data_IF_196903217251
#
_entry.id   IF_196903217251
#
_cell.length_a   1.000
_cell.length_b   1.000
_cell.length_c   1.000
_cell.angle_alpha   90.00
_cell.angle_beta   90.00
_cell.angle_gamma   90.00
#
_symmetry.space_group_name_H-M   'P 1'
#
loop_
_entity.id
_entity.type
_entity.pdbx_description
1 polymer ?
#
# COMPACT_ATOMS: atom_id res chain seq x y z
N UNK A 1 -35.94 -69.29 -20.72
CA UNK A 1 -37.03 -68.29 -21.08
C UNK A 1 -37.16 -67.14 -20.74
N UNK A 2 -37.07 -65.67 -21.38
CA UNK A 2 -36.87 -64.43 -21.36
C UNK A 2 -38.17 -64.09 -20.57
N UNK A 3 -38.78 -62.66 -20.03
CA UNK A 3 -38.08 -61.23 -20.79
C UNK A 3 -38.08 -60.28 -19.66
N UNK A 4 -36.77 -59.80 -19.54
CA UNK A 4 -36.80 -58.05 -19.51
C UNK A 4 -37.68 -57.27 -18.99
N UNK A 5 -37.73 -56.78 -17.74
CA UNK A 5 -37.92 -55.21 -17.69
C UNK A 5 -37.07 -54.03 -17.46
N UNK A 6 -37.18 -52.93 -18.36
CA UNK A 6 -36.79 -51.84 -18.64
C UNK A 6 -37.15 -50.71 -17.50
N UNK A 7 -36.15 -50.69 -16.33
CA UNK A 7 -36.64 -49.51 -15.12
C UNK A 7 -35.74 -47.68 -15.87
N UNK A 8 -36.70 -46.96 -16.41
CA UNK A 8 -36.63 -45.79 -17.09
C UNK A 8 -35.79 -44.85 -15.26
N UNK A 9 -34.43 -44.21 -15.75
CA UNK A 9 -34.36 -43.69 -14.62
C UNK A 9 -34.06 -42.09 -15.67
N UNK A 10 -34.78 -41.66 -14.64
CA UNK A 10 -35.02 -39.83 -14.33
C UNK A 10 -34.18 -39.54 -14.16
N UNK A 11 -32.94 -38.95 -14.45
CA UNK A 11 -31.90 -37.90 -14.26
C UNK A 11 -32.64 -36.43 -13.86
N UNK A 12 -32.83 -36.05 -12.57
CA UNK A 12 -32.62 -34.74 -11.73
C UNK A 12 -31.70 -33.71 -12.72
N UNK A 13 -32.33 -32.38 -12.85
CA UNK A 13 -31.47 -31.60 -13.05
C UNK A 13 -31.00 -31.30 -12.20
N UNK A 14 -29.41 -31.01 -11.92
CA UNK A 14 -28.60 -30.50 -10.72
C UNK A 14 -28.63 -28.81 -11.15
N UNK A 15 -29.46 -28.94 -10.12
CA UNK A 15 -29.32 -27.04 -9.46
C UNK A 15 -28.05 -26.20 -9.41
N UNK A 16 -27.88 -25.28 -10.29
CA UNK A 16 -27.01 -24.54 -10.21
C UNK A 16 -27.16 -23.60 -8.54
N UNK A 17 -26.54 -24.08 -7.79
CA UNK A 17 -26.70 -23.00 -6.42
C UNK A 17 -25.66 -21.80 -6.85
N UNK A 18 -25.93 -20.63 -7.76
CA UNK A 18 -25.48 -19.59 -7.69
C UNK A 18 -25.88 -18.92 -6.20
N UNK A 19 -24.60 -19.17 -6.12
CA UNK A 19 -23.84 -18.44 -4.45
C UNK A 19 -24.05 -16.58 -4.60
N UNK A 20 -25.59 -15.97 -4.08
CA UNK A 20 -25.71 -14.72 -4.43
C UNK A 20 -24.91 -14.12 -2.71
N UNK A 21 -23.39 -13.79 -3.10
CA UNK A 21 -22.83 -12.65 -2.30
C UNK A 21 -23.52 -11.82 -2.39
N UNK A 22 -24.14 -11.35 -1.63
CA UNK A 22 -25.25 -10.25 -1.49
C UNK A 22 -24.27 -9.13 -1.20
N UNK A 23 -23.80 -8.15 -2.34
CA UNK A 23 -23.33 -6.83 -2.21
C UNK A 23 -23.84 -6.25 -1.15
N UNK A 24 -23.77 -6.44 0.39
CA UNK A 24 -24.21 -5.21 1.01
C UNK A 24 -23.65 -4.05 0.75
N UNK A 25 -23.94 -3.40 -0.01
CA UNK A 25 -24.12 -2.08 -0.28
C UNK A 25 -24.22 -1.23 0.91
N UNK A 26 -23.47 -1.11 2.20
CA UNK A 26 -22.87 -0.18 3.38
C UNK A 26 -22.84 1.18 2.83
N UNK A 27 -23.94 1.91 2.67
CA UNK A 27 -24.25 3.26 2.06
C UNK A 27 -23.24 3.84 3.24
N UNK A 28 -22.00 4.65 2.56
CA UNK A 28 -21.11 4.81 3.78
C UNK A 28 -21.56 6.23 4.70
N UNK A 29 -22.57 6.43 5.27
CA UNK A 29 -22.89 6.94 6.51
C UNK A 29 -21.30 8.15 6.15
N UNK A 30 -21.39 9.40 5.96
CA UNK A 30 -20.50 10.41 6.11
C UNK A 30 -19.53 10.38 8.04
N UNK A 31 -19.38 8.97 7.82
CA UNK A 31 -18.43 9.51 9.92
C UNK A 31 -17.72 10.10 9.95
N UNK A 32 -18.18 11.48 10.34
CA UNK A 32 -16.86 12.81 10.85
C UNK A 32 -16.10 12.90 11.60
N UNK A 33 -15.69 11.17 12.46
CA UNK A 33 -14.37 10.37 13.17
C UNK A 33 -15.02 9.07 13.19
N UNK A 34 -13.74 8.43 14.07
CA UNK A 34 -13.77 7.26 14.43
C UNK A 34 -15.05 6.85 15.69
N UNK A 35 -15.62 5.64 15.62
CA UNK A 35 -16.41 5.19 16.76
C UNK A 35 -15.76 4.54 17.78
N UNK A 36 -15.45 5.57 18.74
CA UNK A 36 -15.00 5.80 19.69
C UNK A 36 -15.44 4.77 20.64
N UNK A 37 -16.93 4.02 20.83
CA UNK A 37 -17.30 3.74 21.57
C UNK A 37 -17.46 2.23 21.04
N UNK A 38 -17.74 1.80 19.79
CA UNK A 38 -17.58 0.61 19.03
C UNK A 38 -15.92 -0.10 19.63
N UNK A 39 -15.22 0.90 19.47
CA UNK A 39 -13.47 0.27 19.81
C UNK A 39 -13.60 0.02 21.34
N UNK A 40 -13.94 0.79 22.42
CA UNK A 40 -13.93 0.55 23.93
C UNK A 40 -14.92 -0.87 23.87
N UNK A 41 -16.01 -0.67 23.33
CA UNK A 41 -16.58 -2.69 23.32
C UNK A 41 -15.95 -3.62 23.09
N UNK A 42 -14.99 -3.22 21.93
CA UNK A 42 -14.38 -4.29 21.96
C UNK A 42 -13.01 -4.44 22.55
N UNK A 43 -12.12 -3.45 22.32
CA UNK A 43 -11.56 -3.55 24.50
C UNK A 43 -11.44 -4.18 25.25
N UNK A 44 -12.79 -3.68 26.05
CA UNK A 44 -13.42 -4.75 26.84
C UNK A 44 -13.11 -6.19 26.88
N UNK A 45 -13.57 -6.47 25.65
CA UNK A 45 -14.25 -8.02 25.14
C UNK A 45 -12.53 -8.64 25.46
N UNK A 46 -11.48 -8.04 24.98
CA UNK A 46 -9.99 -8.86 25.05
C UNK A 46 -9.51 -8.32 26.27
N UNK A 47 -10.24 -7.82 27.38
CA UNK A 47 -9.64 -7.68 28.68
C UNK A 47 -8.75 -6.29 29.19
N UNK A 48 -9.32 -5.34 28.28
CA UNK A 48 -8.71 -3.82 28.18
C UNK A 48 -9.55 -3.12 28.91
N UNK A 49 -10.15 -2.82 29.87
CA UNK A 49 -11.13 -2.38 30.50
C UNK A 49 -10.81 -1.34 31.51
N UNK A 50 -11.22 -0.22 31.25
CA UNK A 50 -10.68 0.63 32.08
C UNK A 50 -11.72 0.69 33.69
N UNK A 51 -12.37 -0.06 33.65
CA UNK A 51 -13.00 -0.10 35.26
C UNK A 51 -12.08 -1.00 36.14
N UNK A 52 -11.32 -2.16 35.41
CA UNK A 52 -10.14 -2.50 36.20
C UNK A 52 -8.87 -1.72 36.22
N UNK A 53 -8.57 -0.76 35.68
CA UNK A 53 -7.38 -0.35 35.26
C UNK A 53 -7.47 1.02 34.81
N UNK A 54 -7.47 1.59 35.50
CA UNK A 54 -7.65 3.30 34.88
C UNK A 54 -6.16 3.96 33.64
N UNK A 55 -5.26 3.05 33.73
CA UNK A 55 -4.40 3.78 32.54
C UNK A 55 -5.01 3.46 30.80
N UNK A 56 -5.88 1.98 30.94
CA UNK A 56 -7.15 2.23 30.07
C UNK A 56 -7.77 3.20 30.08
N UNK A 57 -7.98 3.74 30.55
CA UNK A 57 -9.37 5.45 30.46
C UNK A 57 -9.15 5.94 29.02
N UNK A 58 -8.24 5.88 28.40
CA UNK A 58 -7.71 6.85 27.35
C UNK A 58 -7.59 6.28 25.95
N UNK A 59 -7.56 4.82 26.21
CA UNK A 59 -6.74 3.50 25.03
C UNK A 59 -7.92 3.76 23.62
N UNK A 60 -8.72 3.55 24.45
CA UNK A 60 -10.23 3.66 22.60
C UNK A 60 -9.80 4.66 22.41
N UNK A 61 -9.99 5.62 22.43
CA UNK A 61 -9.54 7.19 22.19
C UNK A 61 -8.59 7.57 21.37
N UNK A 62 -7.53 7.03 21.91
CA UNK A 62 -6.17 7.28 21.01
C UNK A 62 -6.02 6.15 19.97
N UNK A 63 -6.66 5.25 20.20
CA UNK A 63 -6.30 4.03 19.48
C UNK A 63 -7.12 4.02 18.26
N UNK A 64 -8.34 4.87 18.55
CA UNK A 64 -9.46 5.41 17.37
C UNK A 64 -8.79 6.67 16.90
N UNK A 65 -8.54 7.59 17.08
CA UNK A 65 -7.54 8.81 16.41
C UNK A 65 -6.38 7.74 15.72
N UNK A 66 -5.52 7.28 16.05
CA UNK A 66 -4.36 6.65 15.61
C UNK A 66 -4.44 5.73 14.24
N UNK A 67 -5.50 5.10 14.08
CA UNK A 67 -6.61 4.30 13.50
C UNK A 67 -6.66 4.82 11.80
N UNK A 68 -7.40 5.89 12.44
CA UNK A 68 -8.53 7.03 11.73
C UNK A 68 -7.21 8.07 10.84
N UNK A 69 -6.35 8.51 11.15
CA UNK A 69 -5.06 8.62 10.86
C UNK A 69 -4.55 8.36 9.79
N UNK A 70 -3.66 6.80 10.26
CA UNK A 70 -3.17 6.18 9.33
C UNK A 70 -3.77 5.34 8.69
N UNK A 71 -5.10 5.69 8.63
CA UNK A 71 -6.73 5.29 7.06
C UNK A 71 -6.53 6.34 6.63
N UNK A 72 -6.14 7.49 6.54
CA UNK A 72 -6.60 9.05 5.99
C UNK A 72 -6.91 8.87 4.42
N UNK A 73 -5.89 7.98 3.83
CA UNK A 73 -5.45 7.80 2.46
C UNK A 73 -7.12 6.94 1.65
N UNK A 74 -7.55 6.02 2.38
CA UNK A 74 -9.19 5.95 2.37
C UNK A 74 -9.93 6.60 1.98
N UNK A 75 -10.21 8.17 2.36
CA UNK A 75 -10.80 8.98 2.36
C UNK A 75 -10.11 10.35 1.69
N UNK A 76 -8.96 10.87 1.78
CA UNK A 76 -8.47 11.80 1.01
C UNK A 76 -8.03 11.47 -0.10
N UNK A 77 -8.40 10.16 -0.68
CA UNK A 77 -7.90 9.66 -2.39
C UNK A 77 -6.40 9.72 -2.53
N UNK A 78 -5.78 9.41 -3.58
CA UNK A 78 -4.65 9.54 -4.08
C UNK A 78 -3.89 10.89 -4.00
N UNK A 79 -2.37 10.93 -3.57
CA UNK A 79 -1.72 11.82 -3.71
C UNK A 79 -1.52 12.75 -5.10
N UNK A 80 -1.31 14.00 -5.23
CA UNK A 80 -1.33 14.76 -6.81
C UNK A 80 0.17 15.03 -6.47
N UNK A 81 1.17 14.25 -7.45
CA UNK A 81 2.71 14.60 -7.83
C UNK A 81 2.63 15.86 -8.71
N UNK A 82 2.34 17.03 -8.53
CA UNK A 82 2.69 18.21 -9.58
C UNK A 82 4.20 18.65 -10.14
N UNK A 83 4.32 18.26 -11.85
CA UNK A 83 5.16 17.97 -12.92
C UNK A 83 5.63 19.94 -12.93
N UNK A 84 6.83 19.86 -12.94
CA UNK A 84 8.12 20.95 -13.36
C UNK A 84 8.62 21.20 -14.38
N UNK A 85 8.72 21.74 -15.29
CA UNK A 85 9.42 21.94 -16.33
C UNK A 85 10.87 21.54 -16.34
N UNK A 86 11.49 20.56 -17.06
CA UNK A 86 13.18 20.24 -16.77
C UNK A 86 13.93 20.33 -18.22
N UNK A 87 15.00 20.72 -17.87
CA UNK A 87 15.29 20.46 -19.73
C UNK A 87 16.92 19.43 -19.06
N UNK A 88 16.37 18.11 -19.39
CA UNK A 88 17.11 16.76 -18.70
C UNK A 88 18.03 16.61 -20.16
N UNK A 89 19.16 15.83 -19.79
CA UNK A 89 20.49 15.77 -20.62
C UNK A 89 20.39 13.99 -20.72
N UNK A 90 20.56 13.28 -22.15
CA UNK A 90 20.91 11.91 -22.19
C UNK A 90 21.49 11.13 -20.89
N UNK A 91 21.38 10.20 -20.52
CA UNK A 91 21.51 9.65 -19.51
C UNK A 91 22.10 10.17 -18.20
N UNK A 92 20.82 11.36 -17.27
CA UNK A 92 20.73 12.06 -16.23
C UNK A 92 19.39 11.00 -15.83
N UNK A 93 19.86 10.44 -14.72
CA UNK A 93 18.45 10.03 -13.76
C UNK A 93 18.63 10.67 -12.19
N UNK A 94 17.47 10.74 -11.71
CA UNK A 94 17.24 11.58 -10.35
C UNK A 94 16.90 10.12 -9.61
N UNK A 95 17.35 10.02 -8.07
CA UNK A 95 17.30 9.31 -7.11
C UNK A 95 16.89 10.14 -5.95
N UNK A 96 15.91 9.32 -5.84
CA UNK A 96 15.81 10.13 -3.87
C UNK A 96 15.25 8.54 -3.34
N UNK A 97 16.31 8.83 -2.07
CA UNK A 97 16.73 7.32 -1.34
C UNK A 97 16.37 7.81 -0.18
N UNK A 98 16.00 6.64 1.32
CA UNK A 98 15.90 6.90 2.60
C UNK A 98 14.26 7.55 2.57
N UNK A 99 13.53 7.02 1.94
CA UNK A 99 12.07 7.87 2.17
C UNK A 99 11.38 7.02 3.15
N UNK A 100 11.67 6.79 4.28
CA UNK A 100 11.18 6.81 5.69
C UNK A 100 9.31 6.89 5.65
N UNK A 101 9.00 5.53 5.83
CA UNK A 101 7.23 5.40 6.02
C UNK A 101 6.63 4.61 6.63
N UNK A 102 5.48 4.62 6.95
CA UNK A 102 4.95 3.60 8.02
C UNK A 102 3.42 3.27 7.13
N UNK A 103 3.32 2.20 6.99
CA UNK A 103 1.89 1.35 6.53
C UNK A 103 1.34 0.90 7.14
N UNK A 104 -0.08 0.51 6.97
CA UNK A 104 -0.98 -0.39 7.66
C UNK A 104 -0.67 -1.63 6.95
N UNK A 105 -0.68 -3.13 7.61
CA UNK A 105 -0.84 -4.38 6.77
C UNK A 105 -2.49 -4.22 7.03
N UNK A 106 -3.19 -4.68 5.59
CA UNK A 106 -4.20 -4.97 5.27
C UNK A 106 -4.97 -6.17 6.07
N UNK A 107 -4.33 -7.12 6.42
CA UNK A 107 -4.73 -8.50 7.29
C UNK A 107 -4.92 -7.95 9.21
N UNK A 108 -4.10 -7.42 9.22
CA UNK A 108 -4.00 -7.00 10.62
C UNK A 108 -4.09 -6.17 11.03
N UNK A 109 -4.14 -4.84 10.48
CA UNK A 109 -4.19 -3.51 10.85
C UNK A 109 -2.72 -2.86 11.60
N UNK A 110 -2.20 -3.90 11.40
CA UNK A 110 -0.73 -4.19 12.38
C UNK A 110 0.48 -3.00 11.62
N UNK A 111 1.46 -2.30 12.09
CA UNK A 111 2.51 -1.47 11.03
C UNK A 111 3.56 -2.36 10.55
N UNK A 112 3.58 -1.60 9.55
CA UNK A 112 4.76 -2.11 8.78
C UNK A 112 5.97 -0.78 8.67
N UNK A 113 7.12 -1.04 8.84
CA UNK A 113 8.09 0.22 8.75
C UNK A 113 8.69 0.09 7.84
N UNK A 114 9.34 0.80 7.10
CA UNK A 114 9.78 0.60 6.10
C UNK A 114 11.01 1.96 5.51
N UNK A 115 11.26 1.75 4.02
CA UNK A 115 12.20 2.78 3.23
C UNK A 115 11.70 2.55 2.01
N UNK A 116 11.50 3.66 1.33
CA UNK A 116 11.92 3.47 -0.69
C UNK A 116 12.10 4.39 -1.37
N UNK A 117 12.71 4.11 -1.59
CA UNK A 117 13.76 4.80 -2.88
C UNK A 117 13.04 4.92 -4.42
N UNK A 118 12.82 5.78 -4.64
CA UNK A 118 12.74 6.17 -6.20
C UNK A 118 13.73 7.14 -7.38
N UNK A 119 13.99 6.06 -8.26
CA UNK A 119 14.69 6.67 -9.31
C UNK A 119 14.02 6.60 -10.53
N UNK A 120 14.33 7.72 -10.94
CA UNK A 120 13.32 7.81 -12.73
C UNK A 120 14.51 8.54 -13.58
N UNK A 121 14.67 8.31 -14.54
CA UNK A 121 15.12 9.07 -15.77
C UNK A 121 14.16 10.26 -16.55
N UNK A 122 14.37 11.44 -16.23
CA UNK A 122 13.45 12.38 -17.21
C UNK A 122 13.75 12.88 -18.15
N UNK A 123 12.69 12.78 -18.87
CA UNK A 123 11.86 13.71 -20.01
C UNK A 123 12.64 15.05 -20.13
N UNK A 124 11.45 15.83 -20.28
CA UNK A 124 10.91 16.80 -19.31
C UNK A 124 10.45 17.41 -18.70
N UNK A 125 10.18 16.32 -17.71
CA UNK A 125 9.40 16.82 -16.34
C UNK A 125 10.14 16.71 -15.02
N UNK A 126 10.27 17.02 -14.09
CA UNK A 126 10.48 16.54 -12.85
C UNK A 126 9.32 16.88 -11.63
N UNK A 127 9.99 16.81 -10.22
CA UNK A 127 9.15 17.27 -9.32
C UNK A 127 9.76 17.57 -8.05
N UNK A 128 9.43 18.65 -7.10
CA UNK A 128 9.85 18.57 -6.37
C UNK A 128 10.57 16.83 -5.21
N UNK A 129 11.54 17.37 -4.83
CA UNK A 129 12.07 16.01 -3.81
C UNK A 129 10.84 15.95 -2.57
N UNK A 130 10.70 16.86 -2.24
CA UNK A 130 10.04 17.37 -0.71
C UNK A 130 8.16 16.61 -1.38
N UNK A 131 7.86 17.33 -2.63
CA UNK A 131 7.01 16.29 -3.13
C UNK A 131 6.33 14.62 -3.32
N UNK A 132 7.58 14.41 -3.49
CA UNK A 132 7.68 12.89 -3.81
C UNK A 132 7.80 12.23 -2.65
N UNK A 133 8.38 12.65 -1.65
CA UNK A 133 8.21 12.35 -0.53
C UNK A 133 7.34 11.85 0.51
N UNK A 134 6.62 13.30 0.82
CA UNK A 134 5.22 13.76 1.20
C UNK A 134 4.50 12.23 -0.20
N UNK A 135 4.05 12.46 -0.85
CA UNK A 135 3.20 11.83 -2.25
C UNK A 135 3.73 10.11 -1.62
N UNK A 136 4.80 9.43 -1.04
CA UNK A 136 4.87 8.47 -0.76
C UNK A 136 4.31 8.01 0.85
N UNK A 137 5.13 8.97 1.56
CA UNK A 137 4.33 8.86 2.54
C UNK A 137 2.52 8.69 3.14
N UNK A 138 1.84 9.84 1.93
CA UNK A 138 0.19 9.36 1.69
C UNK A 138 -0.06 8.17 1.20
N UNK A 139 0.57 7.73 0.11
CA UNK A 139 0.29 6.51 -0.58
C UNK A 139 0.37 5.75 0.45
N UNK A 140 1.30 5.66 1.67
CA UNK A 140 1.31 4.46 2.40
C UNK A 140 -0.25 5.02 3.91
N UNK A 141 -0.80 5.66 3.83
CA UNK A 141 -1.86 5.90 4.69
C UNK A 141 -3.46 5.23 4.23
N UNK A 142 -3.22 4.23 3.40
CA UNK A 142 -4.07 3.04 2.61
C UNK A 142 -3.60 2.10 3.36
N UNK A 143 -3.93 0.87 4.05
CA UNK A 143 -3.96 -0.13 4.59
C UNK A 143 -3.08 -0.95 3.29
N UNK A 144 -2.36 -1.44 2.95
CA UNK A 144 -1.93 -2.29 1.40
C UNK A 144 -1.12 -3.35 1.89
N UNK A 145 -0.80 -4.23 1.12
CA UNK A 145 0.04 -4.84 0.80
C UNK A 145 1.34 -4.29 0.24
N UNK A 146 2.64 -4.44 0.68
CA UNK A 146 3.79 -4.04 0.04
C UNK A 146 3.97 -3.67 -1.10
N UNK A 147 3.79 -4.97 -1.80
CA UNK A 147 3.63 -5.02 -3.03
C UNK A 147 3.07 -3.65 -4.12
N UNK A 148 1.82 -3.63 -3.67
CA UNK A 148 0.63 -2.80 -3.63
C UNK A 148 1.21 -1.40 -4.02
N UNK A 149 1.92 -1.25 -2.84
CA UNK A 149 2.62 0.36 -2.45
C UNK A 149 3.83 0.80 -3.37
N UNK A 150 4.39 -0.50 -3.43
CA UNK A 150 5.88 -0.41 -4.37
C UNK A 150 5.14 -0.09 -5.97
N UNK A 151 4.05 -0.73 -6.51
CA UNK A 151 3.55 -0.16 -7.63
C UNK A 151 2.77 0.79 -7.84
N UNK A 152 2.16 1.51 -6.75
CA UNK A 152 1.63 3.16 -6.95
C UNK A 152 2.65 3.71 -6.72
N UNK A 153 3.33 3.58 -6.13
CA UNK A 153 4.57 4.71 -6.06
C UNK A 153 5.19 4.52 -7.68
N UNK A 154 5.63 4.05 -8.40
CA UNK A 154 5.98 3.51 -9.65
C UNK A 154 5.04 4.24 -10.63
N UNK A 155 3.58 3.51 -10.26
CA UNK A 155 2.73 4.42 -11.31
C UNK A 155 2.18 6.14 -10.85
N UNK A 156 2.59 6.62 -9.86
CA UNK A 156 2.76 7.69 -9.22
C UNK A 156 3.44 8.58 -10.31
N UNK A 157 4.33 8.47 -9.95
CA UNK A 157 5.71 9.20 -10.89
C UNK A 157 6.07 8.68 -12.78
N UNK A 158 5.40 7.91 -12.69
CA UNK A 158 5.12 7.54 -14.23
C UNK A 158 3.86 8.60 -14.66
N UNK A 159 2.35 8.29 -14.69
CA UNK A 159 1.46 9.32 -15.13
C UNK A 159 1.92 10.91 -14.67
N UNK A 160 2.27 11.54 -13.49
CA UNK A 160 2.76 12.45 -13.37
C UNK A 160 3.96 13.19 -14.40
N UNK A 161 5.11 12.34 -14.56
CA UNK A 161 6.06 13.09 -14.82
C UNK A 161 6.59 11.97 -16.23
N UNK A 162 5.94 11.45 -16.91
CA UNK A 162 6.55 10.25 -18.25
C UNK A 162 7.83 10.34 -18.22
N UNK A 163 8.54 10.09 -17.48
CA UNK A 163 9.90 9.43 -17.12
C UNK A 163 10.07 8.76 -18.66
N UNK A 164 11.62 8.21 -19.36
CA UNK A 164 11.54 7.17 -20.06
C UNK A 164 11.72 5.56 -18.92
N UNK A 165 12.36 5.91 -18.00
CA UNK A 165 12.44 5.04 -17.30
C UNK A 165 12.20 5.11 -15.51
N UNK A 166 11.81 4.22 -14.86
CA UNK A 166 11.57 4.24 -13.35
C UNK A 166 11.99 3.30 -12.46
N UNK A 167 12.20 3.04 -11.17
CA UNK A 167 12.89 1.95 -11.19
C UNK A 167 11.98 2.83 -9.22
N UNK A 168 11.32 1.65 -8.45
CA UNK A 168 10.93 1.80 -7.37
C UNK A 168 11.45 0.79 -6.38
N UNK A 169 12.11 0.66 -5.34
CA UNK A 169 12.44 -0.57 -4.26
C UNK A 169 11.93 -0.17 -3.21
N UNK A 170 10.92 -1.25 -2.24
CA UNK A 170 10.56 -0.64 -0.82
C UNK A 170 11.48 -2.03 -0.06
N UNK A 171 12.01 -1.31 1.32
CA UNK A 171 12.32 -2.80 1.99
C UNK A 171 11.46 -2.23 3.18
N UNK A 172 10.39 -3.10 4.16
CA UNK A 172 10.50 -3.23 5.33
C UNK A 172 9.93 -3.73 6.01
N UNK A 173 10.17 -3.99 7.25
CA UNK A 173 9.99 -4.46 8.58
C UNK A 173 8.48 -4.97 8.97
N UNK A 174 8.07 -6.04 8.83
CA UNK A 174 6.51 -6.43 9.04
C UNK A 174 6.52 -6.91 10.45
N UNK A 175 5.51 -6.00 11.47
CA UNK A 175 5.36 -6.60 12.49
C UNK A 175 4.44 -7.90 12.90
N UNK A 176 3.28 -7.83 12.05
CA UNK A 176 2.60 -8.91 11.52
C UNK A 176 3.27 -10.17 11.46
N UNK A 177 4.29 -9.92 11.22
CA UNK A 177 5.46 -10.99 10.89
C UNK A 177 5.62 -11.89 12.15
N UNK A 178 6.11 -10.43 13.13
CA UNK A 178 6.64 -11.00 14.39
C UNK A 178 5.87 -11.32 15.08
N UNK A 179 4.94 -10.42 15.28
CA UNK A 179 4.09 -10.89 16.78
C UNK A 179 3.25 -11.83 16.34
N UNK A 180 2.38 -12.37 15.22
CA UNK A 180 2.23 -13.39 14.86
C UNK A 180 2.45 -15.07 14.26
N UNK A 181 3.16 -14.41 13.21
CA UNK A 181 3.98 -15.22 12.25
C UNK A 181 4.63 -16.38 12.36
N UNK A 182 5.79 -16.33 11.91
CA UNK A 182 7.19 -17.12 11.99
C UNK A 182 7.86 -16.47 13.32
N UNK A 183 7.52 -15.74 13.92
CA UNK A 183 8.32 -15.15 14.96
C UNK A 183 9.74 -13.90 14.64
N UNK A 184 9.73 -14.45 13.59
CA UNK A 184 11.16 -13.90 12.71
C UNK A 184 11.23 -12.57 12.45
N UNK A 185 11.76 -11.83 12.78
CA UNK A 185 12.39 -10.55 12.22
C UNK A 185 13.17 -10.55 10.75
N UNK A 186 12.34 -10.76 9.41
CA UNK A 186 12.27 -10.52 8.77
C UNK A 186 12.38 -9.29 8.04
N UNK A 187 12.94 -8.98 6.72
CA UNK A 187 12.87 -7.66 5.87
C UNK A 187 12.19 -8.28 4.59
N UNK A 188 11.26 -7.60 3.84
CA UNK A 188 10.56 -7.61 2.73
C UNK A 188 10.76 -6.60 1.84
N UNK A 189 11.61 -7.23 0.90
CA UNK A 189 11.83 -6.43 -0.53
C UNK A 189 10.89 -6.55 -1.63
N UNK A 190 10.56 -4.98 -2.17
CA UNK A 190 9.43 -5.31 -3.44
C UNK A 190 10.42 -4.58 -4.07
N UNK A 191 9.93 -4.29 -5.59
CA UNK A 191 10.50 -3.80 -6.70
C UNK A 191 9.40 -3.58 -7.99
N UNK A 192 9.18 -2.15 -8.38
CA UNK A 192 8.77 -2.28 -9.51
C UNK A 192 9.87 -1.39 -10.65
N UNK A 193 9.51 -1.64 -11.76
CA UNK A 193 10.49 -0.66 -12.74
C UNK A 193 9.43 -0.54 -13.89
N UNK A 194 9.64 0.15 -15.17
CA UNK A 194 8.68 0.75 -15.88
C UNK A 194 9.76 1.44 -16.77
N UNK A 195 9.75 1.09 -17.99
CA UNK A 195 10.37 2.02 -19.23
C UNK A 195 11.55 1.34 -19.31
N UNK A 196 12.24 1.63 -19.97
CA UNK A 196 13.68 1.44 -19.93
C UNK A 196 14.74 0.64 -19.11
N UNK A 197 16.12 -0.09 -19.46
CA UNK A 197 17.01 0.20 -18.18
C UNK A 197 17.67 1.24 -17.22
N UNK A 198 17.05 1.64 -16.29
CA UNK A 198 18.25 2.56 -16.04
C UNK A 198 19.96 1.75 -15.66
N UNK A 199 20.80 3.10 -16.17
CA UNK A 199 22.13 2.42 -15.35
C UNK A 199 22.20 2.19 -14.00
N UNK A 200 23.56 1.19 -13.45
CA UNK A 200 23.62 0.72 -12.37
C UNK A 200 23.82 2.11 -11.56
N UNK A 201 23.70 2.07 -9.93
CA UNK A 201 23.81 3.10 -9.43
C UNK A 201 25.50 3.55 -8.86
N UNK A 202 25.43 4.81 -9.26
CA UNK A 202 27.07 5.06 -9.06
C UNK A 202 28.05 4.86 -10.40
N UNK A 203 27.38 4.85 -11.74
CA UNK A 203 27.70 4.99 -13.02
C UNK A 203 27.81 6.54 -13.45
N UNK A 204 28.29 7.84 -12.10
CA UNK A 204 28.33 9.02 -12.72
C UNK A 204 29.51 9.07 -13.56
N UNK A 205 29.16 8.90 -14.90
CA UNK A 205 29.64 9.08 -16.31
C UNK A 205 30.81 10.29 -15.74
N UNK A 206 32.02 10.71 -15.68
CA UNK A 206 32.96 11.58 -14.95
C UNK A 206 32.44 12.35 -16.65
N UNK A 207 32.17 13.84 -16.87
CA UNK A 207 31.81 14.51 -17.67
C UNK A 207 33.51 14.90 -17.91
N UNK A 208 34.29 14.65 -19.08
CA UNK A 208 35.69 15.23 -19.54
C UNK A 208 35.38 16.92 -19.65
N UNK A 209 36.32 17.21 -19.61
CA UNK A 209 36.73 18.84 -19.56
C UNK A 209 36.10 19.56 -21.24
N UNK A 210 35.47 20.35 -20.87
CA UNK A 210 34.74 21.09 -21.70
C UNK A 210 35.80 21.34 -22.58
N UNK A 211 36.02 21.41 -24.25
CA UNK A 211 36.24 22.13 -24.90
C UNK A 211 35.62 22.97 -25.32
N UNK A 212 36.82 24.25 -25.23
CA UNK A 212 36.53 25.36 -25.54
C UNK A 212 36.47 25.64 -26.92
#
# INVERSE_FOLDING_TARGET
>A
MSPRSRANGHAKPRGKKEGAHAKAAHAAKHHTGPDVVALEWFLRSIGVDPDRDPEYSVTAALLAELLFERTSGLRDGPPVLRPLPFVGRPGESVTIEGISFYGLCPHHLVPYIGEASVRFAPLDRICGAGALVRAVRELALVPRLQEHLTQEIADLVERALTPRAIEVRVHARHLCMELKGSGASARLSTEAKRGEALPAPGAIRRLGPRRR
#
